data_IF_421678542514
#
_entry.id   IF_421678542514
#
_cell.length_a   1.000
_cell.length_b   1.000
_cell.length_c   1.000
_cell.angle_alpha   90.00
_cell.angle_beta   90.00
_cell.angle_gamma   90.00
#
_symmetry.space_group_name_H-M   'P 1'
#
loop_
_entity.id
_entity.type
_entity.pdbx_description
1 polymer ?
#
# COMPACT_ATOMS: atom_id res chain seq x y z
N UNK A 1 -16.03 14.38 8.69
CA UNK A 1 -14.86 14.93 8.46
C UNK A 1 -13.42 14.15 8.69
N UNK A 2 -13.34 13.34 9.88
CA UNK A 2 -12.51 12.04 10.11
C UNK A 2 -12.43 11.11 9.50
N UNK A 3 -13.21 10.86 8.48
CA UNK A 3 -13.41 9.18 7.74
C UNK A 3 -12.93 10.30 6.25
N UNK A 4 -13.09 11.58 5.85
CA UNK A 4 -13.13 11.79 4.72
C UNK A 4 -10.87 11.85 4.51
N UNK A 5 -10.40 12.34 5.76
CA UNK A 5 -9.27 12.23 6.34
C UNK A 5 -8.76 11.18 5.88
N UNK A 6 -9.32 10.40 6.74
CA UNK A 6 -9.07 8.73 6.63
C UNK A 6 -8.67 8.12 5.50
N UNK A 7 -9.83 8.38 4.34
CA UNK A 7 -9.79 7.89 3.35
C UNK A 7 -9.14 8.50 2.30
N UNK A 8 -8.27 10.03 2.61
CA UNK A 8 -7.12 10.85 1.68
C UNK A 8 -5.92 9.68 2.08
N UNK A 9 -5.84 9.55 3.03
CA UNK A 9 -5.12 9.48 3.37
C UNK A 9 -4.28 7.58 3.02
N UNK A 10 -5.72 7.31 2.91
CA UNK A 10 -5.26 5.36 2.31
C UNK A 10 -5.15 5.89 0.43
N UNK A 11 -5.81 6.51 0.31
CA UNK A 11 -5.37 6.85 -1.27
C UNK A 11 -3.95 7.38 -1.44
N UNK A 12 -3.69 8.24 -0.32
CA UNK A 12 -2.07 8.28 -1.18
C UNK A 12 -0.99 7.49 -0.84
N UNK A 13 -1.74 6.34 0.51
CA UNK A 13 -0.87 5.39 0.69
C UNK A 13 -0.86 3.99 -0.11
N UNK A 14 -2.32 4.69 -1.16
CA UNK A 14 -2.85 3.32 -2.29
C UNK A 14 -1.51 4.02 -3.43
N UNK A 15 -1.57 5.26 -3.48
CA UNK A 15 -0.54 5.88 -5.05
C UNK A 15 1.16 5.24 -4.70
N UNK A 16 1.61 5.87 -2.97
CA UNK A 16 2.59 5.17 -2.71
C UNK A 16 3.05 3.16 -2.99
N UNK A 17 2.18 2.64 -2.39
CA UNK A 17 2.38 0.95 -2.58
C UNK A 17 2.59 1.05 -4.26
N UNK A 18 1.56 1.72 -5.27
CA UNK A 18 1.98 1.20 -6.68
C UNK A 18 2.88 1.83 -7.00
N UNK A 19 3.64 2.84 -6.84
CA UNK A 19 5.01 3.39 -6.72
C UNK A 19 5.86 2.31 -6.71
N UNK A 20 5.43 1.85 -5.74
CA UNK A 20 6.75 1.09 -4.87
C UNK A 20 6.49 -0.67 -5.70
N UNK A 21 5.35 -1.04 -6.00
CA UNK A 21 5.17 -2.21 -6.94
C UNK A 21 5.84 -2.17 -8.23
N UNK A 22 5.59 -0.93 -9.00
CA UNK A 22 6.13 -0.64 -10.43
C UNK A 22 7.46 -0.76 -10.09
N UNK A 23 8.31 0.00 -9.01
CA UNK A 23 10.04 -0.23 -8.98
C UNK A 23 10.48 -1.25 -8.74
N UNK A 24 9.07 -1.99 -7.81
CA UNK A 24 10.13 -3.00 -7.61
C UNK A 24 10.51 -4.34 -8.68
N UNK A 25 9.03 -4.59 -9.47
CA UNK A 25 9.08 -5.24 -10.93
C UNK A 25 10.80 -4.83 -11.88
N UNK A 26 10.08 -2.98 -12.09
CA UNK A 26 11.43 -2.79 -12.72
C UNK A 26 12.74 -3.21 -12.12
N UNK A 27 13.12 -3.47 -10.85
CA UNK A 27 14.21 -4.21 -10.19
C UNK A 27 14.51 -5.97 -10.13
N UNK A 28 13.04 -6.44 -10.60
CA UNK A 28 13.27 -7.69 -10.56
C UNK A 28 13.79 -8.31 -12.04
N UNK A 29 12.87 -7.19 -12.95
CA UNK A 29 12.99 -7.08 -14.53
C UNK A 29 14.66 -6.86 -14.82
N UNK A 30 15.40 -6.40 -14.20
CA UNK A 30 16.64 -5.69 -14.24
C UNK A 30 16.60 -4.69 -15.20
N UNK A 31 15.68 -4.03 -15.32
CA UNK A 31 15.12 -2.79 -16.33
C UNK A 31 15.87 -1.61 -15.29
N UNK A 32 15.50 -1.23 -14.23
CA UNK A 32 16.44 -0.54 -13.25
C UNK A 32 17.54 -1.05 -12.40
N UNK A 33 18.90 -0.89 -11.58
CA UNK A 33 19.23 -1.50 -10.57
C UNK A 33 19.43 -0.35 -9.52
N UNK A 34 19.43 -0.84 -8.28
CA UNK A 34 19.91 -0.51 -6.58
C UNK A 34 21.13 0.24 -6.82
N UNK A 35 21.65 -0.17 -7.33
CA UNK A 35 23.69 0.55 -7.79
C UNK A 35 23.18 1.92 -8.17
N UNK A 36 22.28 2.45 -8.66
CA UNK A 36 22.11 4.14 -8.72
C UNK A 36 21.55 4.57 -7.50
N UNK A 37 22.71 5.68 -7.13
CA UNK A 37 22.02 6.00 -6.01
C UNK A 37 20.81 6.72 -5.98
N UNK A 38 20.33 7.38 -6.59
CA UNK A 38 18.63 7.84 -6.61
C UNK A 38 18.05 6.66 -6.84
N UNK A 39 17.81 5.71 -7.45
CA UNK A 39 16.83 4.48 -7.23
C UNK A 39 16.68 3.76 -6.02
N UNK A 40 18.29 3.69 -5.48
CA UNK A 40 18.07 3.15 -3.81
C UNK A 40 17.57 3.99 -2.82
N UNK A 41 17.61 5.11 -3.50
CA UNK A 41 17.29 6.12 -2.40
C UNK A 41 15.56 6.36 -2.19
N UNK A 42 15.24 6.60 -3.53
CA UNK A 42 13.77 6.28 -3.44
C UNK A 42 13.51 4.74 -3.06
N UNK A 43 13.54 3.55 -3.34
CA UNK A 43 13.73 2.48 -3.19
C UNK A 43 13.30 2.63 -1.11
N UNK A 44 14.53 3.20 -0.74
CA UNK A 44 14.63 2.92 0.64
C UNK A 44 13.49 3.67 1.09
N UNK A 45 13.56 5.21 0.96
CA UNK A 45 12.33 5.99 1.38
C UNK A 45 10.66 5.47 1.06
N UNK A 46 10.53 4.68 0.14
CA UNK A 46 9.52 3.82 -0.03
C UNK A 46 8.99 2.55 0.91
N UNK A 47 10.04 1.94 1.09
CA UNK A 47 10.38 0.81 1.87
C UNK A 47 10.13 1.49 3.70
N UNK A 48 10.89 2.29 3.58
CA UNK A 48 10.39 2.78 5.33
C UNK A 48 8.79 3.32 5.72
N UNK A 49 8.26 3.93 4.58
CA UNK A 49 6.98 3.93 4.89
C UNK A 49 5.96 3.21 4.67
N UNK A 50 6.42 1.81 3.76
CA UNK A 50 5.70 0.85 3.04
C UNK A 50 5.65 -0.52 4.17
N UNK A 51 7.12 -0.47 5.16
CA UNK A 51 7.63 -1.61 5.63
C UNK A 51 6.18 -2.10 6.89
N UNK A 52 6.15 -0.80 7.87
CA UNK A 52 4.62 -0.99 8.67
C UNK A 52 3.44 -2.03 7.81
N UNK A 53 3.06 -1.69 7.20
CA UNK A 53 1.99 -2.33 6.15
C UNK A 53 2.23 -3.66 5.76
N UNK A 54 3.63 -3.94 5.20
CA UNK A 54 3.59 -4.61 4.27
C UNK A 54 4.20 -6.38 5.84
N UNK A 55 4.95 -5.71 6.85
CA UNK A 55 5.48 -6.53 7.57
C UNK A 55 4.51 -7.72 8.13
N UNK A 56 2.92 -8.01 8.45
CA UNK A 56 2.27 -8.45 8.62
C UNK A 56 1.56 -9.27 7.48
N UNK A 57 1.81 -8.36 6.62
CA UNK A 57 1.04 -9.13 5.35
C UNK A 57 2.19 -10.42 4.80
N UNK A 58 3.62 -10.21 5.09
CA UNK A 58 4.69 -11.03 4.20
C UNK A 58 4.77 -12.12 5.64
N UNK A 59 4.31 -11.98 6.98
CA UNK A 59 3.96 -12.83 8.12
C UNK A 59 3.14 -14.34 7.66
N UNK A 60 1.59 -13.67 6.28
CA UNK A 60 0.74 -14.28 5.70
C UNK A 60 0.93 -15.03 4.77
N UNK A 61 1.19 -14.57 3.87
CA UNK A 61 1.88 -14.88 2.52
C UNK A 61 3.16 -16.12 2.27
N UNK A 62 2.54 -17.03 1.67
CA UNK A 62 3.74 -18.14 1.18
C UNK A 62 4.77 -16.80 0.42
N UNK A 63 6.19 -17.61 0.46
CA UNK A 63 7.15 -16.98 -0.28
C UNK A 63 6.94 -17.74 -2.10
N UNK A 64 6.88 -16.67 -2.58
CA UNK A 64 7.34 -16.70 -4.09
C UNK A 64 8.20 -16.30 -4.86
N UNK A 65 9.13 -16.22 -4.24
CA UNK A 65 10.67 -16.13 -4.21
C UNK A 65 10.65 -14.22 -4.77
N UNK A 66 11.23 -14.44 -6.20
CA UNK A 66 11.67 -12.95 -6.44
C UNK A 66 10.38 -12.15 -6.50
N UNK A 67 9.24 -12.71 -6.62
CA UNK A 67 8.23 -11.69 -7.21
C UNK A 67 7.71 -11.35 -5.74
N UNK A 68 7.55 -10.43 -5.14
CA UNK A 68 6.39 -9.77 -3.73
C UNK A 68 5.19 -9.26 -4.86
N UNK A 69 4.54 -10.16 -3.48
CA UNK A 69 2.45 -9.77 -3.99
C UNK A 69 2.21 -8.95 -2.55
N UNK A 70 3.32 -8.70 -1.83
CA UNK A 70 2.91 -7.88 -0.35
C UNK A 70 1.96 -6.45 -1.25
N UNK A 71 2.50 -5.96 -1.80
CA UNK A 71 2.05 -4.81 -2.44
C UNK A 71 -0.06 -5.15 -3.01
N UNK A 72 0.31 -5.78 -3.73
CA UNK A 72 -1.00 -6.23 -4.59
C UNK A 72 -2.15 -6.57 -3.49
N UNK A 73 -1.44 -7.69 -2.45
CA UNK A 73 -2.25 -7.52 -1.50
C UNK A 73 -2.40 -6.62 -0.37
N UNK A 74 -2.06 -5.62 -0.15
CA UNK A 74 -2.47 -4.06 0.25
C UNK A 74 -3.16 -3.29 0.06
N UNK A 75 -2.84 -3.31 -1.46
CA UNK A 75 -3.60 -2.53 -2.74
C UNK A 75 -5.29 -2.70 -2.12
N UNK A 76 -5.51 -4.37 -2.18
CA UNK A 76 -6.53 -4.71 -2.08
C UNK A 76 -7.25 -4.65 -0.27
N UNK A 77 -6.49 -4.98 0.20
CA UNK A 77 -6.93 -4.65 2.18
C UNK A 77 -7.61 -3.03 1.26
N UNK A 78 -6.80 -2.22 1.05
CA UNK A 78 -7.27 -0.60 0.88
C UNK A 78 -7.96 -0.45 0.30
N UNK A 79 -8.35 -1.21 -0.58
CA UNK A 79 -9.55 -0.99 -1.85
C UNK A 79 -10.90 -1.49 -0.73
N UNK A 80 -10.34 -2.47 -0.18
CA UNK A 80 -11.85 -2.86 0.63
C UNK A 80 -12.02 -2.28 1.51
N UNK A 81 -11.33 -1.26 2.43
CA UNK A 81 -11.66 -0.39 3.61
C UNK A 81 -12.30 0.80 2.61
N UNK A 82 -11.94 1.47 1.83
CA UNK A 82 -11.66 2.74 1.28
C UNK A 82 -13.22 2.43 0.34
N UNK A 83 -13.62 1.71 0.12
CA UNK A 83 -15.17 1.53 -0.49
C UNK A 83 -16.09 0.74 0.00
N UNK A 84 -15.70 -0.11 1.31
CA UNK A 84 -16.74 -0.59 1.69
C UNK A 84 -17.01 -0.23 2.95
N UNK A 85 -16.05 -0.40 4.09
CA UNK A 85 -15.69 -0.43 5.14
C UNK A 85 -16.06 1.31 5.44
N UNK A 86 -15.27 2.06 4.97
CA UNK A 86 -15.23 3.81 5.41
C UNK A 86 -17.09 3.71 4.79
N UNK A 87 -17.45 3.82 3.83
CA UNK A 87 -18.93 3.37 3.12
C UNK A 87 -20.03 3.40 4.44
N UNK A 88 -19.51 2.39 5.03
CA UNK A 88 -20.82 1.54 5.97
C UNK A 88 -20.59 2.58 7.15
N UNK A 89 -19.13 2.67 7.70
CA UNK A 89 -19.05 3.32 8.59
C UNK A 89 -19.83 4.95 8.53
N UNK A 90 -19.47 5.79 7.54
CA UNK A 90 -20.26 6.60 7.30
C UNK A 90 -21.44 6.60 7.60
N UNK A 91 -22.02 5.78 7.37
CA UNK A 91 -23.61 5.78 6.97
C UNK A 91 -24.28 5.03 8.18
N UNK A 92 -23.68 4.18 8.94
CA UNK A 92 -23.83 3.92 10.39
C UNK A 92 -23.80 4.96 11.14
N UNK A 93 -22.47 5.66 11.39
CA UNK A 93 -22.54 7.08 12.24
C UNK A 93 -23.41 8.04 11.60
N UNK A 94 -23.34 8.29 10.18
CA UNK A 94 -24.86 9.61 9.90
C UNK A 94 -26.05 8.55 11.05
N UNK A 95 -26.56 7.12 10.70
CA UNK A 95 -27.95 6.68 11.39
C UNK A 95 -27.88 6.83 12.99
N UNK A 96 -27.05 7.52 13.49
CA UNK A 96 -26.80 7.22 14.85
C UNK A 96 -26.38 8.59 15.35
N UNK A 97 -26.14 9.81 14.61
CA UNK A 97 -26.64 11.20 14.83
C UNK A 97 -27.46 11.38 15.11
N UNK A 98 -29.15 11.12 14.61
CA UNK A 98 -29.96 11.40 14.49
C UNK A 98 -30.82 10.63 14.98
#
# INVERSE_FOLDING_TARGET
>A
MILDIIGFLLSALSIVIVVQAILSWLIVFNVINLYNEFVRSVWQALEVITRPIYRPIRRILPDFGALDLSPLVALLIIYILNNFVLPTLAAQLAATAY
#
